data_IF_088043641515
#
_entry.id   IF_088043641515
#
_cell.length_a   1.000
_cell.length_b   1.000
_cell.length_c   1.000
_cell.angle_alpha   90.00
_cell.angle_beta   90.00
_cell.angle_gamma   90.00
#
_symmetry.space_group_name_H-M   'P 1'
#
loop_
_entity.id
_entity.type
_entity.pdbx_description
1 polymer ?
#
# COMPACT_ATOMS: atom_id res chain seq x y z
N UNK A 1 -19.43 -30.61 52.66
CA UNK A 1 -18.12 -31.02 51.97
C UNK A 1 -18.05 -30.24 50.96
N UNK A 2 -17.11 -28.69 50.99
CA UNK A 2 -17.27 -27.71 50.36
C UNK A 2 -16.38 -27.77 48.87
N UNK A 3 -16.75 -27.15 48.08
CA UNK A 3 -16.04 -26.81 46.62
C UNK A 3 -15.25 -28.11 45.68
N UNK A 4 -16.03 -28.10 44.27
CA UNK A 4 -15.57 -28.29 43.75
C UNK A 4 -15.34 -26.95 42.42
N UNK A 5 -13.90 -26.36 42.92
CA UNK A 5 -13.94 -25.44 42.49
C UNK A 5 -13.79 -25.31 40.79
N UNK A 6 -15.04 -24.71 40.11
CA UNK A 6 -14.73 -24.08 39.48
C UNK A 6 -13.38 -23.05 38.41
N UNK A 7 -12.43 -24.00 38.13
CA UNK A 7 -11.69 -23.26 37.98
C UNK A 7 -11.22 -23.44 36.40
N UNK A 8 -12.32 -22.20 35.98
CA UNK A 8 -11.83 -21.71 34.62
C UNK A 8 -10.78 -20.88 34.64
N UNK A 9 -9.80 -21.65 34.11
CA UNK A 9 -8.98 -20.96 33.72
C UNK A 9 -9.16 -20.43 32.29
N UNK A 10 -10.08 -19.77 32.04
CA UNK A 10 -10.94 -19.32 30.42
C UNK A 10 -9.65 -18.56 30.30
N UNK A 11 -8.75 -19.17 29.46
CA UNK A 11 -8.13 -18.86 28.10
C UNK A 11 -8.75 -17.81 27.20
N UNK A 12 -8.92 -16.92 26.67
CA UNK A 12 -9.25 -16.58 25.60
C UNK A 12 -10.44 -17.31 24.80
N UNK A 13 -11.96 -17.77 25.16
CA UNK A 13 -12.41 -18.63 24.29
C UNK A 13 -12.60 -18.62 22.82
N UNK A 14 -11.69 -19.74 22.44
CA UNK A 14 -12.53 -19.58 21.10
C UNK A 14 -13.70 -19.60 20.51
N UNK A 15 -13.50 -18.57 19.41
CA UNK A 15 -14.83 -18.49 19.05
C UNK A 15 -15.38 -19.57 17.84
N UNK A 16 -16.38 -19.89 18.34
CA UNK A 16 -16.99 -20.90 17.52
C UNK A 16 -18.14 -20.15 16.38
N UNK A 17 -18.38 -21.46 15.53
CA UNK A 17 -19.31 -21.11 14.18
C UNK A 17 -19.89 -20.69 14.83
N UNK A 18 -20.91 -20.45 15.80
CA UNK A 18 -22.04 -19.62 15.96
C UNK A 18 -22.05 -18.06 16.31
N UNK A 19 -20.53 -17.73 16.31
CA UNK A 19 -20.23 -16.17 16.82
C UNK A 19 -20.30 -15.18 15.60
N UNK A 20 -20.99 -14.97 15.18
CA UNK A 20 -20.75 -13.30 13.74
C UNK A 20 -19.51 -12.99 14.03
N UNK A 21 -18.68 -13.44 13.70
CA UNK A 21 -16.92 -13.12 13.44
C UNK A 21 -16.83 -11.45 12.92
N UNK A 22 -18.21 -11.39 12.04
CA UNK A 22 -18.12 -9.73 11.25
C UNK A 22 -18.02 -9.03 11.89
N UNK A 23 -19.68 -9.05 13.18
CA UNK A 23 -20.11 -8.12 14.24
C UNK A 23 -19.31 -8.30 15.45
N UNK A 24 -18.24 -9.52 15.40
CA UNK A 24 -17.01 -9.54 16.53
C UNK A 24 -16.09 -8.87 16.69
N UNK A 25 -15.45 -8.29 15.52
CA UNK A 25 -14.24 -8.34 14.00
C UNK A 25 -14.95 -6.50 13.74
N UNK A 26 -15.87 -5.93 14.37
CA UNK A 26 -16.17 -5.28 13.47
C UNK A 26 -15.81 -4.60 12.23
N UNK A 27 -15.83 -6.07 11.61
CA UNK A 27 -15.49 -5.35 9.99
C UNK A 27 -16.78 -5.50 9.23
N UNK A 28 -17.94 -5.44 9.80
CA UNK A 28 -18.92 -4.73 9.34
C UNK A 28 -19.16 -3.59 7.87
N UNK A 29 -18.06 -2.17 8.28
CA UNK A 29 -17.72 -1.63 7.51
C UNK A 29 -16.76 -2.02 5.51
N UNK A 30 -16.11 -3.13 6.01
CA UNK A 30 -15.29 -3.39 5.49
C UNK A 30 -15.85 -4.84 4.23
N UNK A 31 -17.33 -5.30 5.32
CA UNK A 31 -17.76 -6.46 3.97
C UNK A 31 -18.68 -5.63 3.50
N UNK A 32 -19.32 -3.95 3.92
CA UNK A 32 -20.18 -3.56 2.71
C UNK A 32 -19.45 -2.77 1.81
N UNK A 33 -18.07 -2.44 2.18
CA UNK A 33 -17.25 -1.90 1.40
C UNK A 33 -16.84 -3.13 0.12
N UNK A 34 -16.39 -3.84 0.61
CA UNK A 34 -15.58 -5.11 -0.87
C UNK A 34 -16.92 -6.03 -0.79
N UNK A 35 -17.89 -6.28 -0.36
CA UNK A 35 -18.37 -7.30 -0.55
C UNK A 35 -20.32 -7.04 -1.16
N UNK A 36 -20.45 -5.64 -0.88
CA UNK A 36 -21.68 -5.08 -1.41
C UNK A 36 -21.61 -4.81 -2.05
N UNK A 37 -20.07 -3.65 -2.39
CA UNK A 37 -20.41 -2.55 -3.80
C UNK A 37 -19.74 -3.64 -4.71
N UNK A 38 -20.28 -3.23 -6.27
CA UNK A 38 -19.50 -3.54 -6.93
C UNK A 38 -18.26 -3.47 -7.51
N UNK A 39 -17.25 -4.21 -7.72
CA UNK A 39 -16.01 -3.95 -7.88
C UNK A 39 -15.83 -3.47 -9.25
N UNK A 40 -14.65 -2.49 -9.14
CA UNK A 40 -14.32 -1.39 -10.56
C UNK A 40 -13.96 -2.55 -11.33
N UNK A 41 -14.16 -2.58 -12.59
CA UNK A 41 -13.52 -3.53 -13.86
C UNK A 41 -12.46 -3.77 -14.15
N UNK A 42 -11.93 -2.51 -14.34
CA UNK A 42 -10.54 -2.03 -14.53
C UNK A 42 -9.79 -1.33 -13.02
N UNK A 43 -8.66 -1.15 -13.09
CA UNK A 43 -8.03 -0.44 -11.98
C UNK A 43 -7.98 0.97 -12.30
N UNK A 44 -8.05 1.21 -13.71
CA UNK A 44 -7.96 2.87 -14.05
C UNK A 44 -9.35 3.57 -13.04
N UNK A 45 -10.54 2.70 -12.91
CA UNK A 45 -11.78 3.04 -12.25
C UNK A 45 -11.90 3.30 -10.96
N UNK A 46 -10.56 2.79 -10.25
CA UNK A 46 -10.30 2.78 -8.83
C UNK A 46 -9.51 4.54 -8.25
N UNK A 47 -9.89 4.85 -6.94
CA UNK A 47 -9.41 5.43 -6.35
C UNK A 47 -7.53 5.60 -6.33
N UNK A 48 -7.07 4.64 -6.39
CA UNK A 48 -5.65 4.52 -6.39
C UNK A 48 -5.05 5.28 -7.40
N UNK A 49 -5.32 5.46 -8.74
CA UNK A 49 -4.80 6.25 -9.30
C UNK A 49 -5.43 7.49 -10.16
N UNK A 50 -6.09 8.05 -8.70
CA UNK A 50 -6.90 9.25 -10.05
C UNK A 50 -6.27 10.40 -9.37
N UNK A 51 -5.23 10.26 -8.30
CA UNK A 51 -4.04 11.40 -8.34
C UNK A 51 -2.87 11.48 -9.04
N UNK A 52 -2.87 10.48 -9.92
CA UNK A 52 -1.62 10.01 -10.74
C UNK A 52 -1.55 10.59 -11.79
N UNK A 53 -0.23 12.15 -12.10
CA UNK A 53 -0.63 12.36 -12.85
C UNK A 53 0.58 12.24 -14.38
N UNK A 54 -0.11 11.92 -15.79
CA UNK A 54 1.02 10.89 -16.96
C UNK A 54 0.37 9.61 -17.12
N UNK A 55 0.78 8.90 -18.17
CA UNK A 55 0.82 7.73 -18.26
C UNK A 55 0.06 6.65 -17.36
N UNK A 56 -1.00 6.31 -16.83
CA UNK A 56 -1.77 5.21 -15.86
C UNK A 56 -1.53 3.64 -16.60
N UNK A 57 -1.33 3.35 -17.67
CA UNK A 57 -0.71 1.78 -17.96
C UNK A 57 -0.78 1.08 -16.97
N UNK A 58 -0.93 0.25 -16.27
CA UNK A 58 -0.60 -0.78 -15.73
C UNK A 58 0.17 -1.91 -15.89
N UNK A 59 1.61 -2.03 -16.27
CA UNK A 59 2.22 -2.98 -16.74
C UNK A 59 3.22 -3.60 -15.88
N UNK A 60 2.98 -5.21 -16.03
CA UNK A 60 3.84 -6.05 -15.19
C UNK A 60 5.15 -5.31 -15.14
N UNK A 61 6.02 -4.92 -14.04
CA UNK A 61 7.43 -5.20 -14.11
C UNK A 61 8.70 -6.43 -14.36
N UNK A 62 8.85 -6.13 -15.62
CA UNK A 62 9.85 -7.32 -15.87
C UNK A 62 10.98 -7.87 -15.10
N UNK A 63 11.79 -8.97 -14.47
CA UNK A 63 12.58 -9.15 -13.90
C UNK A 63 12.75 -8.33 -11.87
N UNK A 64 11.28 -7.65 -11.75
CA UNK A 64 10.85 -7.27 -10.94
C UNK A 64 10.56 -7.68 -9.54
N UNK A 65 10.98 -8.39 -8.68
CA UNK A 65 10.14 -9.55 -7.54
C UNK A 65 10.09 -8.69 -6.06
N UNK A 66 9.05 -8.50 -5.40
CA UNK A 66 9.07 -7.84 -4.65
C UNK A 66 8.66 -8.21 -3.07
N UNK A 67 9.30 -9.61 -3.03
CA UNK A 67 10.19 -10.57 -2.22
C UNK A 67 11.18 -10.29 -1.96
N UNK A 68 11.89 -9.85 -3.49
CA UNK A 68 13.38 -9.89 -3.15
C UNK A 68 14.07 -8.62 -2.11
N UNK A 69 12.88 -7.79 -2.77
CA UNK A 69 13.24 -6.74 -1.80
C UNK A 69 12.84 -6.58 -0.23
N UNK A 70 12.07 -7.73 -0.48
CA UNK A 70 11.77 -7.56 1.28
C UNK A 70 12.94 -8.67 1.70
N UNK A 71 12.76 -9.89 1.80
CA UNK A 71 13.88 -10.43 2.13
C UNK A 71 15.42 -9.90 2.54
N UNK A 72 15.68 -9.29 1.45
CA UNK A 72 17.07 -8.42 1.42
C UNK A 72 17.09 -7.48 3.08
N UNK A 73 15.94 -7.15 3.01
CA UNK A 73 15.91 -5.91 4.37
C UNK A 73 15.90 -6.94 5.89
N UNK A 74 15.12 -7.93 5.77
CA UNK A 74 15.47 -8.86 6.64
C UNK A 74 17.18 -9.28 6.91
N UNK A 75 17.80 -9.05 5.98
CA UNK A 75 19.43 -10.24 6.04
C UNK A 75 20.09 -8.74 6.35
N UNK A 76 19.50 -7.91 5.74
CA UNK A 76 20.16 -6.47 5.73
C UNK A 76 20.46 -5.68 7.22
N UNK A 77 20.13 -6.43 7.86
CA UNK A 77 20.33 -5.68 9.33
C UNK A 77 21.72 -5.86 9.69
N UNK A 78 22.48 -6.44 9.42
CA UNK A 78 23.81 -6.75 9.99
C UNK A 78 25.00 -6.16 8.83
N UNK A 79 24.35 -5.90 7.83
CA UNK A 79 25.21 -4.71 7.06
C UNK A 79 24.44 -3.54 6.75
N UNK A 80 25.44 -2.56 6.89
CA UNK A 80 24.23 -1.30 6.65
C UNK A 80 24.31 -0.94 5.20
N UNK A 81 23.60 -1.60 4.06
CA UNK A 81 23.04 -1.13 3.22
C UNK A 81 22.37 0.03 3.04
N UNK A 82 22.88 1.32 3.34
CA UNK A 82 22.53 2.87 3.30
C UNK A 82 22.65 3.04 1.77
N UNK A 83 21.42 3.27 1.18
CA UNK A 83 21.81 3.94 0.24
C UNK A 83 22.79 5.10 -0.01
N UNK A 84 23.81 5.40 -0.54
CA UNK A 84 24.82 6.00 -0.59
C UNK A 84 23.99 7.18 -1.27
N UNK A 85 24.01 8.47 -0.75
CA UNK A 85 23.65 10.25 -1.50
C UNK A 85 24.43 9.73 -2.95
N UNK A 86 23.32 10.27 -3.80
CA UNK A 86 23.91 10.41 -5.62
C UNK A 86 24.64 11.30 -5.88
N UNK A 87 25.83 11.46 -6.41
CA UNK A 87 26.10 12.73 -6.80
C UNK A 87 25.53 13.52 -7.06
N UNK A 88 25.00 14.84 -7.52
CA UNK A 88 23.52 15.54 -8.10
C UNK A 88 24.60 16.36 -9.18
N UNK A 89 26.39 16.44 -9.65
CA UNK A 89 26.36 16.70 -10.64
C UNK A 89 26.90 16.01 -11.40
N UNK A 90 27.09 14.74 -11.26
CA UNK A 90 27.28 13.56 -12.36
C UNK A 90 26.29 13.73 -13.19
N UNK A 91 24.73 13.48 -12.20
CA UNK A 91 23.44 12.87 -12.23
C UNK A 91 23.20 14.47 -13.72
N UNK A 92 23.42 15.56 -13.08
CA UNK A 92 23.14 16.84 -14.08
C UNK A 92 24.10 16.83 -14.87
N UNK A 93 25.26 16.31 -15.23
CA UNK A 93 26.06 15.91 -16.60
C UNK A 93 25.53 14.95 -17.56
N UNK A 94 24.84 13.81 -16.69
CA UNK A 94 24.44 12.38 -17.48
C UNK A 94 23.04 12.78 -18.47
N UNK A 95 22.42 13.31 -17.40
CA UNK A 95 21.11 13.48 -17.67
C UNK A 95 20.79 14.86 -18.76
N UNK A 96 21.89 15.28 -18.85
CA UNK A 96 21.72 17.00 -19.68
C UNK A 96 20.88 17.87 -18.15
N UNK A 97 20.84 17.59 -16.86
CA UNK A 97 19.85 18.75 -16.63
C UNK A 97 20.11 19.96 -16.87
N UNK A 98 19.32 20.96 -17.37
CA UNK A 98 19.53 22.39 -17.61
C UNK A 98 18.60 22.75 -15.80
N UNK A 99 19.27 23.37 -15.10
CA UNK A 99 19.06 24.09 -13.99
C UNK A 99 18.16 25.17 -13.78
N UNK A 100 17.74 25.35 -15.33
CA UNK A 100 16.90 27.34 -15.18
C UNK A 100 16.19 27.69 -16.78
N UNK A 101 15.62 26.22 -17.78
CA UNK A 101 14.67 26.75 -18.52
C UNK A 101 13.46 27.09 -17.82
N UNK A 102 12.89 28.15 -18.01
CA UNK A 102 11.11 28.74 -17.49
C UNK A 102 10.64 27.62 -18.43
N UNK A 103 10.22 26.67 -17.46
CA UNK A 103 9.15 25.91 -18.03
C UNK A 103 7.35 26.29 -17.83
N UNK A 104 7.64 27.14 -19.29
CA UNK A 104 6.10 27.55 -19.56
C UNK A 104 5.11 26.57 -19.08
N UNK A 105 4.49 26.61 -18.21
CA UNK A 105 3.41 25.70 -18.11
C UNK A 105 2.42 26.24 -18.89
N UNK A 106 1.53 25.63 -19.85
CA UNK A 106 0.59 25.59 -20.29
C UNK A 106 -0.65 26.58 -19.26
N UNK A 107 -1.19 27.66 -19.79
CA UNK A 107 -2.05 28.59 -18.89
C UNK A 107 -3.24 27.34 -18.51
N UNK A 108 -3.07 26.92 -17.23
CA UNK A 108 -4.50 26.00 -16.49
C UNK A 108 -5.87 26.58 -17.66
N UNK A 109 -6.56 25.75 -18.28
CA UNK A 109 -7.56 25.86 -18.46
C UNK A 109 -8.30 26.04 -17.48
N UNK A 110 -9.02 26.82 -17.26
CA UNK A 110 -10.07 26.98 -16.52
C UNK A 110 -10.99 26.00 -17.15
N UNK A 111 -11.01 24.65 -16.75
CA UNK A 111 -12.43 23.87 -16.84
C UNK A 111 -14.09 24.85 -16.29
N UNK A 112 -13.94 25.59 -16.84
CA UNK A 112 -15.49 26.29 -17.08
C UNK A 112 -16.18 25.02 -17.93
N UNK A 113 -17.09 23.75 -16.57
CA UNK A 113 -18.56 23.23 -17.00
C UNK A 113 -18.68 22.97 -15.74
#
# INVERSE_FOLDING_TARGET
>A
MINCLYEQNSGPRELSGAVDLISHYKLLPHHDFFCKRSLPLSIADTHYLHNVVGDTEIRKGEGMQLDQLIQNTSHNRDTNARIQPFDLDVLKEAFQLRETTPVELPPVRKLLL
#
